data_IF_675360823994
#
_entry.id   IF_675360823994
#
_cell.length_a   1.000
_cell.length_b   1.000
_cell.length_c   1.000
_cell.angle_alpha   90.00
_cell.angle_beta   90.00
_cell.angle_gamma   90.00
#
_symmetry.space_group_name_H-M   'P 1'
#
loop_
_entity.id
_entity.type
_entity.pdbx_description
1 polymer ?
#
# COMPACT_ATOMS: atom_id res chain seq x y z
N UNK A 1 13.38 -41.07 -6.56
CA UNK A 1 14.88 -40.22 -6.60
C UNK A 1 14.76 -39.11 -6.84
N UNK A 2 14.06 -37.97 -6.21
CA UNK A 2 13.80 -36.87 -6.53
C UNK A 2 14.66 -35.93 -5.06
N UNK A 3 14.85 -36.07 -3.86
CA UNK A 3 15.03 -36.01 -2.57
C UNK A 3 16.49 -35.21 -2.83
N UNK A 4 17.60 -35.81 -3.07
CA UNK A 4 19.21 -35.61 -3.30
C UNK A 4 19.32 -34.49 -3.97
N UNK A 5 18.79 -34.46 -5.19
CA UNK A 5 19.76 -32.83 -6.36
C UNK A 5 19.12 -32.03 -5.99
N UNK A 6 17.81 -32.04 -4.92
CA UNK A 6 17.17 -30.64 -4.42
C UNK A 6 18.24 -29.73 -3.00
N UNK A 7 18.95 -30.88 -2.75
CA UNK A 7 20.40 -30.47 -1.56
C UNK A 7 21.64 -29.97 -2.34
N UNK A 8 21.98 -30.29 -3.43
CA UNK A 8 23.25 -30.38 -3.83
C UNK A 8 23.91 -28.72 -4.35
N UNK A 9 23.01 -28.04 -5.01
CA UNK A 9 22.54 -27.39 -5.56
C UNK A 9 23.28 -25.86 -4.69
N UNK A 10 22.49 -25.68 -3.15
CA UNK A 10 23.03 -25.05 -2.58
C UNK A 10 24.07 -25.08 -1.67
N UNK A 11 24.18 -26.69 -1.40
CA UNK A 11 25.25 -27.26 -0.48
C UNK A 11 26.55 -26.31 -1.66
N UNK A 12 26.46 -26.79 -3.17
CA UNK A 12 27.74 -26.01 -3.82
C UNK A 12 27.93 -24.71 -3.77
N UNK A 13 26.75 -24.00 -3.55
CA UNK A 13 27.10 -22.51 -3.96
C UNK A 13 27.90 -22.20 -2.12
N UNK A 14 26.74 -22.76 -1.18
CA UNK A 14 27.43 -22.57 0.11
C UNK A 14 29.06 -22.64 0.51
N UNK A 15 29.50 -24.14 -0.63
CA UNK A 15 30.20 -24.62 -0.14
C UNK A 15 31.38 -23.90 -1.29
N UNK A 16 30.93 -23.08 -2.34
CA UNK A 16 31.72 -22.23 -3.39
C UNK A 16 32.12 -21.17 -2.57
N UNK A 17 30.83 -20.38 -1.55
CA UNK A 17 31.24 -19.46 -1.10
C UNK A 17 32.36 -19.41 0.14
N UNK A 18 31.80 -20.82 0.45
CA UNK A 18 33.25 -21.21 1.82
C UNK A 18 34.54 -21.54 1.21
N UNK A 19 34.73 -21.98 0.30
CA UNK A 19 36.09 -22.58 -0.39
C UNK A 19 36.89 -20.92 -0.81
N UNK A 20 35.36 -20.15 -1.12
CA UNK A 20 36.26 -18.67 -1.44
C UNK A 20 36.33 -17.81 -0.27
N UNK A 21 35.70 -17.77 1.07
CA UNK A 21 36.26 -17.92 2.41
C UNK A 21 37.32 -18.40 2.65
N UNK A 22 37.98 -19.65 2.28
CA UNK A 22 39.23 -19.90 3.08
C UNK A 22 40.37 -20.01 2.35
N UNK A 23 40.09 -19.20 0.57
CA UNK A 23 41.36 -18.52 0.05
C UNK A 23 41.88 -17.46 1.04
N UNK A 24 42.83 -17.73 1.78
CA UNK A 24 43.81 -16.23 2.12
C UNK A 24 43.49 -14.80 1.96
N UNK A 25 43.54 -14.60 -0.02
CA UNK A 25 43.45 -13.72 -0.27
C UNK A 25 41.97 -13.09 -0.48
N UNK A 26 41.23 -13.80 -0.11
CA UNK A 26 39.63 -13.49 -0.40
C UNK A 26 38.98 -13.57 0.88
N UNK A 27 39.54 -13.94 2.20
CA UNK A 27 39.11 -13.43 3.59
C UNK A 27 39.54 -12.12 4.09
N UNK A 28 40.66 -11.64 3.80
CA UNK A 28 41.27 -10.44 3.49
C UNK A 28 40.18 -9.75 2.67
N UNK A 29 40.17 -9.49 1.23
CA UNK A 29 39.48 -9.48 0.60
C UNK A 29 37.78 -9.12 0.91
N UNK A 30 37.45 -10.15 1.48
CA UNK A 30 35.75 -9.83 2.41
C UNK A 30 35.85 -8.94 3.60
N UNK A 31 36.39 -8.80 4.03
CA UNK A 31 36.49 -7.82 5.39
C UNK A 31 37.23 -6.66 5.08
N UNK A 32 37.88 -6.23 3.73
CA UNK A 32 38.07 -5.13 3.13
C UNK A 32 36.97 -4.60 2.70
N UNK A 33 36.31 -5.29 2.15
CA UNK A 33 35.02 -4.97 1.14
C UNK A 33 34.32 -4.43 1.72
N UNK A 34 33.98 -5.27 2.95
CA UNK A 34 32.73 -4.67 3.93
C UNK A 34 33.07 -3.51 4.88
N UNK A 35 34.37 -3.10 5.11
CA UNK A 35 35.28 -1.98 5.27
C UNK A 35 34.30 -0.67 4.36
N UNK A 36 35.25 -1.03 3.35
CA UNK A 36 34.94 -0.09 2.15
C UNK A 36 33.74 0.74 1.73
N UNK A 37 32.82 -0.51 1.51
CA UNK A 37 31.49 0.16 1.41
C UNK A 37 30.84 0.39 2.76
N UNK A 38 31.38 -0.04 3.57
CA UNK A 38 30.64 0.66 5.12
C UNK A 38 31.27 1.70 5.60
N UNK A 39 31.95 2.30 4.73
CA UNK A 39 32.86 3.85 4.76
C UNK A 39 32.33 4.72 3.52
N UNK A 40 31.93 3.87 2.19
CA UNK A 40 31.13 4.47 1.18
C UNK A 40 32.34 5.41 0.24
N UNK A 41 33.78 5.11 0.56
CA UNK A 41 34.63 5.25 0.02
C UNK A 41 35.23 4.87 -1.43
N UNK A 42 34.38 6.34 -2.56
CA UNK A 42 34.59 5.29 -4.05
C UNK A 42 35.80 5.35 -4.22
N UNK A 43 36.56 6.16 -4.16
CA UNK A 43 38.50 5.92 -4.21
C UNK A 43 39.51 4.77 -3.75
N UNK A 44 38.72 4.07 -2.30
CA UNK A 44 39.50 3.04 -1.76
C UNK A 44 38.74 1.79 -3.13
N UNK A 45 37.55 2.03 -3.25
CA UNK A 45 37.07 0.85 -3.94
C UNK A 45 37.27 1.13 -5.57
N UNK A 46 37.51 1.76 -5.84
CA UNK A 46 38.04 2.03 -7.60
C UNK A 46 39.15 1.38 -7.63
N UNK A 47 40.46 2.13 -5.97
CA UNK A 47 41.58 1.13 -5.99
C UNK A 47 41.64 -0.13 -5.65
N UNK A 48 40.65 -0.79 -5.21
CA UNK A 48 40.02 -2.26 -5.30
C UNK A 48 40.33 -3.02 -6.00
N UNK A 49 38.62 -2.28 -6.80
CA UNK A 49 38.66 -3.18 -8.86
C UNK A 49 39.54 -2.79 -9.31
N UNK A 50 40.60 -1.76 -9.45
CA UNK A 50 41.56 -1.95 -10.32
C UNK A 50 43.02 -2.45 -10.08
N UNK A 51 43.21 -2.40 -9.00
CA UNK A 51 43.85 -3.48 -8.70
C UNK A 51 44.12 -5.38 -8.85
N UNK A 52 42.96 -5.49 -9.17
CA UNK A 52 43.20 -6.66 -10.00
C UNK A 52 43.29 -7.05 -11.55
N UNK A 53 43.35 -5.54 -12.26
CA UNK A 53 43.78 -5.01 -13.87
C UNK A 53 42.82 -5.98 -14.53
N UNK A 54 42.75 -7.29 -15.48
CA UNK A 54 41.82 -7.76 -16.26
C UNK A 54 41.08 -8.45 -15.82
N UNK A 55 41.06 -9.14 -14.44
CA UNK A 55 39.86 -9.43 -13.61
C UNK A 55 39.18 -8.43 -12.98
N UNK A 56 39.24 -6.99 -13.25
CA UNK A 56 38.01 -5.98 -12.45
C UNK A 56 37.06 -6.39 -12.34
N UNK A 57 36.18 -6.64 -13.62
CA UNK A 57 35.32 -6.84 -14.24
C UNK A 57 34.08 -8.13 -13.34
N UNK A 58 35.19 -8.78 -13.50
CA UNK A 58 34.72 -10.07 -12.35
C UNK A 58 34.64 -9.80 -10.84
N UNK A 59 35.70 -9.25 -10.19
CA UNK A 59 34.86 -8.56 -8.99
C UNK A 59 34.48 -8.00 -8.79
N UNK A 60 33.88 -6.92 -9.56
CA UNK A 60 32.70 -6.00 -9.86
C UNK A 60 31.45 -6.65 -9.70
N UNK A 61 31.67 -7.87 -10.29
CA UNK A 61 30.43 -8.65 -10.41
C UNK A 61 29.86 -9.18 -9.27
N UNK A 62 31.43 -9.70 -8.56
CA UNK A 62 31.18 -10.72 -7.33
C UNK A 62 30.96 -9.88 -6.28
N UNK A 63 31.26 -8.60 -6.21
CA UNK A 63 30.89 -7.50 -5.24
C UNK A 63 29.37 -7.01 -5.39
N UNK A 64 28.98 -6.89 -6.54
CA UNK A 64 27.52 -6.73 -6.64
C UNK A 64 26.54 -7.68 -6.23
N UNK A 65 26.52 -9.03 -6.80
CA UNK A 65 25.88 -10.06 -5.94
C UNK A 65 25.97 -10.28 -4.63
N UNK A 66 27.13 -10.15 -3.81
CA UNK A 66 27.17 -10.07 -2.95
C UNK A 66 26.62 -9.54 -1.83
N UNK A 67 27.05 -8.21 -2.26
CA UNK A 67 25.61 -6.64 -1.42
C UNK A 67 24.25 -7.32 -1.54
N UNK A 68 24.07 -7.63 -2.84
CA UNK A 68 22.63 -7.70 -2.87
C UNK A 68 22.41 -9.15 -2.01
N UNK A 69 22.87 -10.12 -1.59
CA UNK A 69 22.36 -11.18 -1.09
C UNK A 69 23.11 -11.11 0.42
N UNK A 70 23.89 -10.55 0.86
CA UNK A 70 24.54 -10.66 2.16
C UNK A 70 24.53 -9.66 2.87
N UNK A 71 24.35 -8.49 2.47
CA UNK A 71 24.13 -6.82 3.27
C UNK A 71 23.23 -6.33 2.67
N UNK A 72 22.06 -6.17 3.09
CA UNK A 72 21.48 -4.83 1.91
C UNK A 72 21.84 -3.44 1.84
N UNK A 73 22.95 -3.30 1.32
CA UNK A 73 23.88 -2.37 1.20
C UNK A 73 22.96 -1.54 -0.45
N UNK A 74 23.53 -0.18 -0.49
CA UNK A 74 23.38 0.88 -1.75
C UNK A 74 23.95 -0.19 -2.35
N UNK A 75 23.59 -0.66 -3.58
CA UNK A 75 24.20 -1.08 -4.99
C UNK A 75 24.81 0.37 -5.78
N UNK A 76 24.72 1.38 -5.30
CA UNK A 76 24.99 3.09 -5.88
C UNK A 76 26.55 3.36 -6.16
N UNK A 77 27.55 2.66 -4.64
CA UNK A 77 28.32 2.95 -4.86
C UNK A 77 29.71 2.39 -5.75
N UNK A 78 29.14 1.18 -5.70
CA UNK A 78 29.76 0.20 -6.61
C UNK A 78 29.50 0.27 -8.65
N UNK A 79 27.78 0.90 -8.72
CA UNK A 79 27.84 1.06 -9.75
C UNK A 79 28.25 2.27 -10.35
N UNK A 80 28.64 3.44 -9.80
CA UNK A 80 29.63 4.53 -9.42
C UNK A 80 30.79 4.36 -9.97
N UNK A 81 31.15 3.18 -9.38
CA UNK A 81 32.75 3.06 -9.52
C UNK A 81 33.07 2.12 -10.97
N UNK A 82 31.92 1.76 -11.21
CA UNK A 82 32.42 0.31 -12.27
C UNK A 82 31.88 1.64 -13.72
N UNK A 83 31.13 2.76 -13.23
CA UNK A 83 30.66 3.99 -14.44
C UNK A 83 32.42 4.59 -14.55
N UNK A 84 33.05 4.76 -13.59
CA UNK A 84 34.19 5.17 -13.35
C UNK A 84 35.30 4.77 -13.92
N UNK A 85 35.40 3.23 -13.48
CA UNK A 85 36.64 2.56 -14.38
C UNK A 85 36.41 2.03 -15.58
N UNK A 86 35.18 1.44 -16.01
CA UNK A 86 34.40 0.93 -17.39
C UNK A 86 33.56 1.79 -18.27
N UNK A 87 33.96 2.67 -17.74
CA UNK A 87 32.76 3.74 -18.65
C UNK A 87 31.35 3.66 -19.06
N UNK A 88 30.48 4.55 -19.11
CA UNK A 88 29.41 4.86 -18.83
C UNK A 88 28.35 3.44 -19.21
N UNK A 89 28.52 2.78 -20.35
CA UNK A 89 28.36 1.95 -21.50
C UNK A 89 28.53 0.55 -20.47
N UNK A 90 29.56 0.15 -20.97
CA UNK A 90 30.25 -1.30 -20.49
C UNK A 90 29.70 -1.16 -18.80
N UNK A 91 30.29 0.06 -17.93
CA UNK A 91 30.09 -0.22 -16.67
C UNK A 91 28.84 -0.49 -15.83
N UNK A 92 27.91 0.53 -16.99
CA UNK A 92 26.51 0.48 -17.00
C UNK A 92 25.73 -1.14 -17.40
N UNK A 93 26.36 -1.28 -18.24
CA UNK A 93 25.69 -2.72 -18.33
C UNK A 93 26.39 -3.95 -17.57
N UNK A 94 27.63 -4.17 -17.13
CA UNK A 94 28.05 -4.72 -15.72
C UNK A 94 27.47 -4.54 -14.82
N UNK A 95 27.29 -3.65 -14.30
CA UNK A 95 26.37 -3.34 -13.06
C UNK A 95 25.44 -3.63 -13.27
N UNK A 96 23.85 -3.44 -14.54
CA UNK A 96 22.98 -4.23 -14.53
C UNK A 96 22.47 -5.96 -14.63
N UNK A 97 23.73 -6.41 -15.91
CA UNK A 97 23.82 -7.68 -15.64
C UNK A 97 23.77 -8.29 -14.24
N UNK A 98 24.90 -7.79 -13.36
CA UNK A 98 25.42 -8.52 -12.35
C UNK A 98 24.20 -7.92 -11.12
N UNK A 99 23.28 -7.15 -11.15
CA UNK A 99 22.74 -6.47 -10.17
C UNK A 99 21.18 -7.82 -10.74
N UNK A 100 21.13 -8.23 -12.02
CA UNK A 100 20.00 -8.71 -12.32
C UNK A 100 20.13 -10.10 -11.70
N UNK A 101 21.68 -10.86 -11.91
CA UNK A 101 21.77 -12.28 -11.21
C UNK A 101 21.68 -12.03 -9.52
N UNK A 102 22.04 -11.17 -9.24
CA UNK A 102 22.07 -10.80 -7.36
C UNK A 102 20.39 -11.18 -7.10
N UNK A 103 19.59 -10.22 -7.72
CA UNK A 103 18.30 -9.92 -7.54
C UNK A 103 17.38 -11.57 -7.84
N UNK A 104 17.95 -11.98 -8.95
CA UNK A 104 17.67 -13.75 -9.15
C UNK A 104 17.78 -14.57 -8.37
N UNK A 105 19.27 -14.36 -7.87
CA UNK A 105 19.42 -15.19 -6.52
C UNK A 105 18.49 -14.86 -5.54
N UNK A 106 18.43 -13.54 -4.81
CA UNK A 106 17.40 -13.41 -3.48
C UNK A 106 16.33 -13.95 -3.64
N UNK A 107 15.53 -13.86 -4.72
CA UNK A 107 14.30 -14.17 -5.53
C UNK A 107 14.40 -15.69 -5.21
N UNK A 108 15.01 -16.60 -5.38
CA UNK A 108 15.27 -17.57 -5.64
C UNK A 108 15.75 -18.45 -4.27
N UNK A 109 16.19 -17.51 -3.30
CA UNK A 109 16.58 -18.58 -2.38
C UNK A 109 14.73 -17.65 -1.35
N UNK A 110 14.49 -16.77 -1.60
CA UNK A 110 13.53 -16.81 -0.40
C UNK A 110 12.43 -17.67 -0.90
N UNK A 111 12.31 -18.25 -2.22
CA UNK A 111 11.03 -19.28 -2.92
C UNK A 111 11.22 -20.51 -2.20
N UNK A 112 12.79 -20.31 -2.23
CA UNK A 112 13.09 -22.01 -1.85
C UNK A 112 13.37 -22.27 -0.41
N UNK A 113 13.84 -20.90 0.31
CA UNK A 113 13.79 -21.44 1.62
C UNK A 113 12.83 -20.95 2.53
N UNK A 114 11.92 -20.13 2.14
CA UNK A 114 10.99 -19.29 2.31
C UNK A 114 11.07 -18.26 3.61
N UNK A 115 10.31 -17.84 4.25
CA UNK A 115 10.36 -16.71 4.89
C UNK A 115 11.29 -16.48 6.10
N UNK A 116 11.41 -17.77 6.70
CA UNK A 116 12.62 -17.65 7.90
C UNK A 116 14.35 -17.30 7.52
N UNK A 117 14.65 -17.65 6.49
CA UNK A 117 15.41 -17.49 5.26
C UNK A 117 15.71 -15.80 5.04
N UNK A 118 14.66 -15.44 4.38
CA UNK A 118 14.49 -14.38 4.32
C UNK A 118 14.80 -13.20 5.37
N UNK A 119 13.55 -13.45 6.76
CA UNK A 119 13.85 -12.68 8.01
C UNK A 119 15.18 -12.52 8.48
N UNK A 120 16.26 -13.51 7.93
CA UNK A 120 17.40 -13.26 9.05
C UNK A 120 18.62 -12.32 7.95
N UNK A 121 18.34 -12.70 6.71
CA UNK A 121 19.03 -11.48 5.65
C UNK A 121 18.51 -10.27 5.67
N UNK A 122 16.99 -9.78 5.60
CA UNK A 122 16.50 -8.92 5.97
C UNK A 122 15.38 -8.59 6.99
N UNK A 123 15.33 -7.60 7.39
CA UNK A 123 14.92 -7.16 8.50
C UNK A 123 13.28 -7.71 8.80
N UNK A 124 12.68 -8.15 9.61
CA UNK A 124 10.79 -8.67 9.71
C UNK A 124 10.49 -7.55 9.01
N UNK A 125 10.28 -6.38 10.03
CA UNK A 125 9.94 -4.87 10.11
C UNK A 125 9.66 -4.86 8.08
N UNK A 126 11.00 -4.66 7.49
CA UNK A 126 11.06 -4.73 5.93
C UNK A 126 10.37 -5.18 5.16
N UNK A 127 10.28 -6.65 5.07
CA UNK A 127 9.25 -7.83 4.77
C UNK A 127 8.08 -7.22 5.08
N UNK A 128 7.64 -6.75 6.04
CA UNK A 128 6.19 -6.79 6.53
C UNK A 128 5.57 -5.38 5.43
N UNK A 129 6.81 -4.39 5.06
CA UNK A 129 6.44 -3.24 4.91
C UNK A 129 6.57 -3.95 3.32
N UNK A 130 7.21 -4.85 2.78
CA UNK A 130 7.23 -5.54 1.18
C UNK A 130 5.95 -5.57 0.84
N UNK A 131 5.59 -6.42 2.16
CA UNK A 131 4.38 -7.21 1.79
C UNK A 131 3.31 -6.53 1.39
N UNK A 132 3.05 -5.59 2.29
CA UNK A 132 2.01 -4.65 2.30
C UNK A 132 2.33 -3.63 0.91
N UNK A 133 3.44 -3.62 -0.04
CA UNK A 133 3.58 -2.95 -0.79
C UNK A 133 3.43 -3.54 -2.10
N UNK A 134 3.71 -5.00 -2.01
CA UNK A 134 2.62 -5.86 -3.30
C UNK A 134 1.33 -6.45 -2.99
N UNK A 135 0.82 -6.13 -1.89
CA UNK A 135 -0.69 -6.13 -1.88
C UNK A 135 -1.15 -5.06 -2.73
N UNK A 136 -0.29 -3.60 -2.30
CA UNK A 136 -1.33 -2.68 -3.00
C UNK A 136 -0.77 -2.38 -4.56
N UNK A 137 0.45 -2.77 -5.29
CA UNK A 137 0.68 -2.42 -6.29
C UNK A 137 0.63 -3.64 -7.32
N UNK A 138 0.65 -5.08 -7.18
CA UNK A 138 0.64 -6.21 -7.14
C UNK A 138 1.69 -6.64 -7.85
N UNK A 139 1.64 -6.92 -9.18
CA UNK A 139 2.64 -6.98 -10.45
C UNK A 139 3.65 -5.92 -10.63
N UNK A 140 3.01 -4.31 -10.39
CA UNK A 140 4.07 -3.43 -10.72
C UNK A 140 4.71 -3.48 -9.71
N UNK A 141 4.29 -4.11 -8.32
CA UNK A 141 5.55 -3.47 -7.36
C UNK A 141 7.11 -3.56 -7.82
N UNK A 142 7.31 -4.96 -8.03
CA UNK A 142 8.85 -4.32 -8.34
C UNK A 142 9.55 -3.41 -9.29
N UNK A 143 8.40 -2.67 -10.47
CA UNK A 143 8.99 -2.03 -11.73
C UNK A 143 8.74 -0.91 -10.77
N UNK A 144 8.06 -0.42 -9.72
CA UNK A 144 7.62 1.10 -8.79
C UNK A 144 8.86 0.75 -8.22
N UNK A 145 9.01 -0.01 -7.26
CA UNK A 145 9.98 -0.01 -6.59
C UNK A 145 11.46 -0.44 -6.93
N UNK A 146 11.62 -0.35 -8.49
CA UNK A 146 13.13 -0.38 -9.15
C UNK A 146 12.59 1.03 -9.46
N UNK A 147 12.29 1.72 -10.02
CA UNK A 147 12.18 3.30 -10.38
C UNK A 147 12.08 4.41 -9.09
N UNK A 148 11.75 3.83 -8.26
CA UNK A 148 12.01 4.83 -6.92
C UNK A 148 13.00 4.87 -6.30
N UNK A 149 14.19 5.80 -5.75
CA UNK A 149 14.90 5.45 -5.83
C UNK A 149 15.07 5.34 -3.73
N UNK A 150 14.01 5.50 -3.16
CA UNK A 150 13.69 5.08 -1.63
C UNK A 150 13.18 4.03 -1.44
N UNK A 151 13.06 2.83 -2.26
CA UNK A 151 12.87 1.41 -1.91
C UNK A 151 14.32 0.78 -1.76
N UNK A 152 14.25 -0.12 -1.00
CA UNK A 152 15.22 -0.98 -0.89
C UNK A 152 14.88 -2.11 -1.57
N UNK A 153 16.56 -2.03 -2.75
CA UNK A 153 15.98 -2.89 -4.41
C UNK A 153 16.10 -4.49 -3.51
N UNK A 154 17.17 -5.18 -2.63
CA UNK A 154 16.81 -6.18 -2.10
C UNK A 154 15.59 -6.92 -1.15
N UNK A 155 15.14 -5.98 -0.34
CA UNK A 155 13.69 -6.39 0.03
C UNK A 155 12.48 -5.98 -0.82
N UNK A 156 12.33 -5.73 -2.38
CA UNK A 156 11.66 -6.21 -3.52
C UNK A 156 12.09 -7.26 -3.72
N UNK A 157 13.33 -7.94 -4.03
CA UNK A 157 13.95 -9.12 -4.29
C UNK A 157 13.53 -10.31 -3.48
N UNK A 158 13.90 -10.10 -2.26
CA UNK A 158 13.38 -11.51 -1.28
C UNK A 158 11.58 -11.21 -1.22
N UNK A 159 10.86 -10.14 -0.96
CA UNK A 159 9.80 -9.88 -1.36
C UNK A 159 8.85 -10.36 -1.91
N UNK A 160 9.40 -10.47 -3.62
CA UNK A 160 9.19 -10.75 -4.59
C UNK A 160 9.16 -12.56 -4.23
N UNK A 161 10.21 -12.97 -4.08
CA UNK A 161 10.23 -14.24 -4.22
C UNK A 161 9.29 -14.99 -2.89
N UNK A 162 8.96 -14.64 -1.92
CA UNK A 162 7.89 -14.87 -0.65
C UNK A 162 5.92 -14.74 -1.34
N UNK A 163 6.38 -14.18 -2.90
CA UNK A 163 4.84 -14.39 -3.36
C UNK A 163 4.57 -15.14 -4.61
N UNK A 164 3.24 -15.10 -5.09
CA UNK A 164 2.78 -16.16 -6.11
C UNK A 164 3.10 -15.60 -7.82
N UNK A 165 4.34 -14.26 -7.72
CA UNK A 165 4.88 -13.97 -9.08
C UNK A 165 5.74 -15.01 -9.41
N UNK A 166 5.79 -15.23 -10.95
CA UNK A 166 7.04 -16.05 -11.41
C UNK A 166 8.19 -15.34 -11.53
N UNK A 167 9.17 -16.45 -11.94
CA UNK A 167 10.80 -15.79 -11.40
C UNK A 167 11.04 -15.10 -12.97
N UNK A 168 10.01 -15.32 -14.23
CA UNK A 168 10.40 -14.65 -15.48
C UNK A 168 9.81 -13.11 -15.24
N UNK A 169 8.90 -12.68 -15.01
CA UNK A 169 7.82 -11.61 -14.75
C UNK A 169 8.84 -10.50 -13.53
N UNK A 170 9.15 -11.31 -12.64
CA UNK A 170 9.72 -10.79 -11.87
C UNK A 170 11.25 -10.14 -12.06
N UNK A 171 11.77 -11.29 -12.98
CA UNK A 171 13.60 -10.26 -14.23
C UNK A 171 13.10 -9.48 -15.01
N UNK A 172 12.12 -9.43 -16.05
CA UNK A 172 11.17 -9.00 -16.34
C UNK A 172 11.14 -7.22 -16.47
N UNK A 173 10.56 -7.46 -14.90
CA UNK A 173 10.29 -6.29 -14.39
C UNK A 173 11.24 -5.40 -13.64
N UNK A 174 12.25 -6.42 -13.63
CA UNK A 174 13.75 -5.64 -12.55
C UNK A 174 14.69 -5.41 -13.68
N UNK A 175 14.85 -6.10 -14.78
CA UNK A 175 15.85 -5.47 -16.04
C UNK A 175 14.94 -3.94 -16.30
N UNK A 176 13.90 -4.06 -16.55
CA UNK A 176 13.42 -2.65 -17.15
C UNK A 176 13.14 -1.46 -15.94
N UNK A 177 13.14 -2.22 -15.40
CA UNK A 177 13.06 -0.69 -13.77
C UNK A 177 14.32 -0.45 -13.58
N UNK A 178 15.46 -1.00 -13.78
CA UNK A 178 17.29 -1.16 -13.50
C UNK A 178 17.60 -0.05 -14.39
N UNK A 179 17.26 0.03 -15.72
CA UNK A 179 17.64 0.55 -17.00
C UNK A 179 18.11 2.11 -16.34
N UNK A 180 17.10 2.80 -16.15
CA UNK A 180 16.96 4.25 -15.62
C UNK A 180 18.49 4.63 -14.85
N UNK A 181 18.07 3.81 -13.34
CA UNK A 181 18.74 4.32 -12.21
C UNK A 181 20.21 3.93 -12.65
N UNK A 182 20.52 2.98 -13.52
CA UNK A 182 22.11 1.90 -13.66
C UNK A 182 22.83 3.01 -14.49
N UNK A 183 21.91 3.36 -15.67
CA UNK A 183 22.40 4.13 -16.79
C UNK A 183 22.93 5.58 -16.35
N UNK A 184 22.05 6.20 -15.20
CA UNK A 184 21.91 7.22 -14.53
C UNK A 184 23.67 7.62 -13.61
N UNK A 185 23.44 6.58 -12.87
CA UNK A 185 24.76 6.28 -11.83
C UNK A 185 26.04 6.16 -12.66
N UNK A 186 26.04 5.36 -14.05
CA UNK A 186 27.25 4.75 -14.65
C UNK A 186 27.68 5.62 -15.14
N UNK A 187 26.61 7.11 -15.95
CA UNK A 187 27.01 8.08 -16.54
C UNK A 187 27.81 8.99 -15.82
N UNK A 188 27.22 9.00 -14.60
CA UNK A 188 27.73 10.14 -13.38
C UNK A 188 29.11 9.81 -13.15
N UNK A 189 29.14 8.40 -12.87
CA UNK A 189 30.40 7.37 -12.55
C UNK A 189 31.61 8.08 -13.41
N UNK A 190 31.45 8.37 -14.24
CA UNK A 190 32.06 8.53 -15.57
C UNK A 190 32.14 9.90 -15.49
N UNK A 191 31.44 10.99 -15.38
CA UNK A 191 31.83 12.30 -15.46
C UNK A 191 32.58 12.60 -14.32
N UNK A 192 32.83 11.71 -13.35
CA UNK A 192 34.00 12.51 -11.99
C UNK A 192 34.46 13.49 -11.58
N UNK A 193 33.95 14.32 -10.94
CA UNK A 193 33.79 15.24 -9.53
C UNK A 193 32.92 15.84 -8.72
N UNK A 194 33.83 17.02 -8.14
CA UNK A 194 32.57 17.46 -7.11
C UNK A 194 31.24 17.63 -7.55
N UNK A 195 30.93 17.77 -8.39
CA UNK A 195 29.45 17.69 -9.17
C UNK A 195 28.48 16.17 -8.44
N UNK A 196 29.13 15.17 -9.23
CA UNK A 196 28.60 13.93 -8.98
C UNK A 196 28.84 13.47 -7.45
N UNK A 197 29.52 14.25 -6.53
CA UNK A 197 29.58 13.76 -5.04
C UNK A 197 27.91 14.81 -4.54
N UNK A 198 28.04 16.09 -5.00
CA UNK A 198 26.86 16.71 -5.20
C UNK A 198 25.68 16.11 -5.11
N UNK A 199 25.57 15.57 -6.45
CA UNK A 199 23.98 15.07 -7.22
C UNK A 199 24.09 13.34 -6.18
N UNK A 200 25.45 13.19 -5.88
CA UNK A 200 25.14 11.71 -5.30
C UNK A 200 24.30 12.51 -3.76
N UNK A 201 24.92 12.89 -2.77
CA UNK A 201 24.25 13.31 -2.03
C UNK A 201 22.68 13.96 -1.89
N UNK A 202 22.27 14.99 -3.03
CA UNK A 202 21.18 14.97 -3.65
C UNK A 202 19.90 13.97 -3.42
N UNK A 203 20.40 12.77 -4.61
CA UNK A 203 19.14 11.53 -4.58
C UNK A 203 19.88 10.69 -2.96
N UNK A 204 20.62 10.96 -2.13
CA UNK A 204 20.32 10.19 -0.94
C UNK A 204 19.80 11.45 -0.13
N UNK A 205 19.90 12.39 0.20
CA UNK A 205 18.83 13.57 0.59
C UNK A 205 17.63 13.44 0.63
N UNK A 206 16.97 13.40 -0.81
CA UNK A 206 15.67 12.88 -1.16
C UNK A 206 15.52 11.69 -0.79
N UNK A 207 15.88 10.34 -1.03
CA UNK A 207 15.82 8.82 -0.49
C UNK A 207 15.73 8.86 1.27
N UNK A 208 16.95 9.49 1.74
CA UNK A 208 16.84 9.93 3.04
C UNK A 208 14.92 10.38 3.85
N UNK A 209 14.96 11.38 2.75
CA UNK A 209 14.04 12.36 2.79
C UNK A 209 12.47 11.73 2.19
N UNK A 210 12.62 10.48 1.68
CA UNK A 210 11.37 9.73 1.18
C UNK A 210 11.21 8.61 2.15
N UNK A 211 12.64 8.02 3.07
CA UNK A 211 12.29 7.35 4.09
C UNK A 211 11.86 8.06 4.91
N UNK A 212 12.52 9.01 5.51
CA UNK A 212 11.76 9.73 6.71
C UNK A 212 10.18 9.91 6.74
N UNK A 213 9.87 10.60 5.16
CA UNK A 213 8.81 10.71 5.24
C UNK A 213 7.86 9.44 5.11
N UNK A 214 7.95 8.56 4.74
CA UNK A 214 7.68 6.66 4.80
C UNK A 214 7.53 6.02 6.36
N UNK A 215 9.01 6.57 6.95
CA UNK A 215 8.92 6.49 8.41
C UNK A 215 8.18 7.36 9.68
N UNK A 216 7.95 8.47 8.90
CA UNK A 216 7.39 9.44 9.92
C UNK A 216 5.63 9.22 9.63
N UNK A 217 5.45 8.66 8.57
CA UNK A 217 4.00 8.44 8.28
C UNK A 217 3.01 7.78 8.99
N UNK A 218 3.37 6.45 9.36
CA UNK A 218 2.75 6.06 10.91
C UNK A 218 2.36 7.16 11.66
N UNK A 219 3.92 7.43 12.28
CA UNK A 219 3.31 9.01 13.84
C UNK A 219 2.85 10.08 13.48
N UNK A 220 2.52 10.48 11.26
CA UNK A 220 2.09 11.67 11.55
C UNK A 220 0.71 11.18 11.02
N UNK A 221 0.51 10.10 10.41
CA UNK A 221 -1.18 10.01 9.87
C UNK A 221 -1.49 9.64 12.03
N UNK A 222 -0.77 9.26 12.42
CA UNK A 222 -1.70 9.35 13.84
C UNK A 222 -1.77 10.30 14.65
N UNK A 223 -0.49 11.37 14.24
CA UNK A 223 -0.42 12.62 15.47
C UNK A 223 -1.42 13.66 13.88
N UNK A 224 -1.03 13.41 12.78
CA UNK A 224 -2.35 14.50 11.53
C UNK A 224 -3.34 13.49 11.13
N UNK A 225 -4.26 13.05 11.84
CA UNK A 225 -5.54 12.34 11.60
C UNK A 225 -5.72 12.38 10.40
N UNK A 226 -6.41 12.03 9.40
CA UNK A 226 -6.85 10.88 8.33
C UNK A 226 -7.59 12.29 7.39
N UNK A 227 -7.97 13.53 8.15
CA UNK A 227 -8.30 14.82 7.40
C UNK A 227 -7.70 15.19 6.42
N UNK A 228 -6.15 15.13 6.05
CA UNK A 228 -5.52 16.07 5.21
C UNK A 228 -6.19 15.57 3.91
N UNK A 229 -5.45 14.63 3.39
CA UNK A 229 -5.33 14.44 1.67
C UNK A 229 -6.67 13.76 1.62
N UNK A 230 -7.12 12.89 1.97
CA UNK A 230 -8.91 12.30 1.47
C UNK A 230 -9.84 13.70 1.45
N UNK A 231 -9.98 14.79 2.31
CA UNK A 231 -10.98 15.84 2.62
C UNK A 231 -10.35 16.75 1.23
N UNK A 232 -8.95 16.71 0.79
CA UNK A 232 -8.52 17.84 -0.08
C UNK A 232 -8.66 16.87 -1.77
N UNK A 233 -8.66 15.43 -1.81
CA UNK A 233 -9.58 15.02 -2.84
C UNK A 233 -11.15 14.69 -2.76
N UNK A 234 -11.72 14.94 -1.93
CA UNK A 234 -13.03 14.79 -1.94
C UNK A 234 -13.66 16.26 -2.22
N UNK A 235 -13.05 17.30 -1.80
CA UNK A 235 -13.24 18.41 -2.45
C UNK A 235 -12.70 18.56 -4.09
N UNK A 236 -11.71 18.30 -4.28
CA UNK A 236 -11.16 17.85 -5.70
C UNK A 236 -12.13 17.24 -6.64
N UNK A 237 -13.03 16.63 -5.84
CA UNK A 237 -13.66 15.48 -6.89
C UNK A 237 -14.99 16.64 -6.90
N UNK A 238 -15.35 17.46 -6.10
CA UNK A 238 -16.29 18.02 -5.87
C UNK A 238 -16.57 19.23 -7.02
N UNK A 239 -14.95 19.74 -7.27
CA UNK A 239 -14.87 20.80 -7.81
C UNK A 239 -14.43 20.19 -9.32
N UNK A 240 -14.21 19.32 -9.70
CA UNK A 240 -14.12 19.00 -11.20
C UNK A 240 -14.72 17.49 -11.81
N UNK A 241 -16.20 17.59 -12.03
CA UNK A 241 -17.17 16.71 -12.12
C UNK A 241 -16.65 15.63 -13.21
N UNK A 242 -15.73 15.54 -14.16
CA UNK A 242 -15.30 15.13 -15.05
C UNK A 242 -14.37 13.62 -14.34
N UNK A 243 -14.00 14.62 -13.42
CA UNK A 243 -13.47 13.05 -12.10
C UNK A 243 -14.21 11.79 -11.53
N UNK A 244 -15.33 12.56 -11.35
CA UNK A 244 -16.55 10.84 -11.29
C UNK A 244 -16.50 10.05 -11.95
N UNK A 245 -16.60 10.36 -12.97
CA UNK A 245 -16.54 9.46 -14.32
C UNK A 245 -15.60 8.62 -14.63
N UNK A 246 -14.47 9.18 -14.80
CA UNK A 246 -13.12 8.59 -14.70
C UNK A 246 -12.72 7.33 -13.62
N UNK A 247 -13.14 7.89 -12.56
CA UNK A 247 -12.86 7.16 -11.33
C UNK A 247 -14.08 5.79 -11.05
N UNK A 248 -15.24 6.20 -11.25
CA UNK A 248 -16.24 5.06 -11.73
C UNK A 248 -16.15 4.20 -12.47
N UNK A 249 -15.19 4.36 -13.63
CA UNK A 249 -15.34 3.14 -14.62
C UNK A 249 -13.94 2.33 -14.04
N UNK A 250 -13.32 2.63 -13.05
CA UNK A 250 -12.01 1.90 -12.09
C UNK A 250 -13.01 0.78 -11.20
N UNK A 251 -14.12 1.67 -10.37
CA UNK A 251 -14.85 0.95 -9.54
C UNK A 251 -15.54 -0.46 -9.91
N UNK A 252 -14.95 -1.54 -8.74
CA UNK A 252 -15.72 -2.40 -9.62
C UNK A 252 -17.53 -2.22 -9.06
N UNK A 253 -18.11 -2.20 -9.93
CA UNK A 253 -19.61 -2.11 -9.87
C UNK A 253 -19.68 -3.24 -9.19
N UNK A 254 -20.47 -3.85 -7.75
CA UNK A 254 -20.97 -5.08 -7.85
C UNK A 254 -22.53 -4.88 -8.23
N UNK A 255 -22.88 -5.51 -9.31
CA UNK A 255 -24.08 -5.91 -10.25
C UNK A 255 -24.88 -6.80 -9.10
N UNK A 256 -26.30 -6.41 -8.58
CA UNK A 256 -26.71 -7.57 -7.43
C UNK A 256 -27.24 -7.81 -8.67
N UNK A 257 -27.42 -9.57 -8.44
CA UNK A 257 -28.57 -10.26 -9.60
C UNK A 257 -29.60 -10.31 -8.85
N UNK A 258 -31.00 -9.39 -9.72
CA UNK A 258 -32.39 -8.63 -9.23
C UNK A 258 -32.68 -8.31 -8.58
N UNK A 259 -33.44 -7.50 -8.56
CA UNK A 259 -33.61 -6.23 -7.37
C UNK A 259 -34.84 -7.25 -6.85
N UNK A 260 -34.85 -7.52 -5.57
CA UNK A 260 -36.33 -8.43 -4.88
C UNK A 260 -37.28 -7.38 -4.86
N UNK A 261 -37.92 -7.09 -5.79
CA UNK A 261 -39.00 -6.19 -6.27
C UNK A 261 -40.41 -7.02 -5.46
N UNK A 262 -41.04 -6.28 -4.58
CA UNK A 262 -42.10 -6.93 -4.20
C UNK A 262 -42.79 -5.80 -4.39
N UNK A 263 -44.40 -6.20 -5.15
CA UNK A 263 -44.99 -5.30 -5.36
C UNK A 263 -46.27 -4.74 -4.09
N UNK A 264 -46.10 -3.18 -4.46
CA UNK A 264 -46.72 -2.66 -2.99
C UNK A 264 -48.61 -2.54 -3.31
N UNK A 265 -49.16 -3.24 -2.69
CA UNK A 265 -50.35 -3.70 -2.73
C UNK A 265 -50.88 -3.04 -1.60
N UNK A 266 -51.04 -2.03 -0.39
CA UNK A 266 -51.36 -1.52 0.48
C UNK A 266 -51.23 -0.33 0.52
N UNK A 267 -52.04 0.30 0.58
CA UNK A 267 -52.73 1.76 0.71
C UNK A 267 -51.86 2.33 1.80
N UNK A 268 -51.11 3.51 1.52
CA UNK A 268 -50.10 4.63 2.12
C UNK A 268 -51.26 4.59 3.50
N UNK A 269 -51.89 5.38 3.18
CA UNK A 269 -52.72 5.72 4.41
C UNK A 269 -52.82 4.50 5.62
N UNK A 270 -52.62 3.48 4.80
CA UNK A 270 -52.50 1.93 5.26
C UNK A 270 -51.20 1.43 6.44
N UNK A 271 -50.39 2.25 5.38
CA UNK A 271 -48.91 1.53 6.04
C UNK A 271 -47.99 2.28 6.42
N UNK A 272 -47.01 1.66 7.62
CA UNK A 272 -46.09 1.80 8.71
C UNK A 272 -44.67 1.59 7.69
N UNK A 273 -44.31 3.21 7.86
CA UNK A 273 -42.71 2.97 7.26
C UNK A 273 -41.40 3.58 8.11
N UNK A 274 -40.40 3.18 8.27
CA UNK A 274 -39.69 3.20 8.75
C UNK A 274 -38.45 3.89 7.83
N UNK A 275 -37.34 4.81 8.49
CA UNK A 275 -36.62 5.54 7.65
C UNK A 275 -34.94 4.86 7.91
N UNK A 276 -34.25 4.80 6.46
CA UNK A 276 -32.52 4.27 6.71
C UNK A 276 -32.29 5.01 6.13
N UNK A 277 -31.32 6.01 6.59
CA UNK A 277 -30.19 6.94 6.54
C UNK A 277 -28.97 6.37 6.26
N UNK A 278 -27.95 6.78 5.70
CA UNK A 278 -26.73 6.79 5.27
C UNK A 278 -25.94 8.21 5.72
N UNK A 279 -26.52 8.83 5.59
CA UNK A 279 -26.39 10.77 6.50
C UNK A 279 -25.62 10.92 7.54
N UNK A 280 -25.38 9.89 8.27
CA UNK A 280 -24.59 9.82 9.42
C UNK A 280 -25.32 10.20 10.76
N UNK A 281 -26.42 10.20 11.01
CA UNK A 281 -27.52 11.26 11.56
C UNK A 281 -27.63 10.46 12.74
N UNK A 282 -27.14 10.96 14.24
CA UNK A 282 -27.80 10.12 15.25
C UNK A 282 -27.68 11.28 16.44
N UNK A 283 -28.44 10.81 17.43
CA UNK A 283 -28.64 11.47 18.19
C UNK A 283 -27.29 12.50 19.25
N UNK A 284 -28.00 13.48 19.59
CA UNK A 284 -26.57 13.94 20.22
C UNK A 284 -25.87 13.56 21.52
N UNK A 285 -26.71 12.50 22.89
CA UNK A 285 -26.27 11.93 23.31
C UNK A 285 -25.38 10.67 22.90
N UNK A 286 -25.49 10.29 22.15
CA UNK A 286 -25.01 8.84 21.15
C UNK A 286 -23.70 9.35 20.96
N UNK A 287 -22.93 8.18 21.59
CA UNK A 287 -21.31 8.14 20.53
C UNK A 287 -21.13 8.47 19.46
N UNK A 288 -20.40 9.63 18.62
CA UNK A 288 -20.63 9.65 17.40
C UNK A 288 -19.76 8.60 16.45
N UNK A 289 -20.18 8.79 15.31
CA UNK A 289 -19.34 7.86 14.62
C UNK A 289 -18.01 7.79 14.16
N UNK A 290 -17.18 6.80 14.29
CA UNK A 290 -15.91 6.74 14.20
C UNK A 290 -15.04 7.29 12.77
N UNK A 291 -14.71 8.88 13.19
CA UNK A 291 -14.14 9.02 11.85
C UNK A 291 -12.40 9.01 11.50
N UNK A 292 -12.42 8.46 12.57
CA UNK A 292 -10.80 8.12 13.18
C UNK A 292 -10.52 7.05 12.00
N UNK A 293 -11.20 5.70 11.61
CA UNK A 293 -10.79 5.05 11.25
C UNK A 293 -10.66 5.14 9.90
N UNK A 294 -9.85 4.86 8.96
CA UNK A 294 -10.05 4.92 7.71
C UNK A 294 -10.81 4.70 7.06
N UNK A 295 -11.15 2.67 7.36
CA UNK A 295 -11.96 2.02 6.76
C UNK A 295 -13.62 2.28 7.18
N UNK A 296 -13.83 3.33 8.07
CA UNK A 296 -15.14 3.80 8.25
C UNK A 296 -15.55 3.34 9.61
N UNK A 297 -17.24 3.76 9.92
CA UNK A 297 -17.66 2.86 11.23
C UNK A 297 -18.48 1.76 10.59
N UNK A 298 -18.76 0.29 10.77
CA UNK A 298 -19.64 -0.45 10.66
C UNK A 298 -20.84 -0.47 11.38
N UNK A 299 -21.49 0.20 12.05
CA UNK A 299 -22.08 0.61 13.56
C UNK A 299 -23.16 1.10 12.92
N UNK A 300 -24.47 1.15 13.57
CA UNK A 300 -25.68 2.00 13.46
C UNK A 300 -26.00 3.06 14.35
N UNK A 301 -26.77 3.79 14.45
CA UNK A 301 -27.53 4.05 15.94
C UNK A 301 -29.18 4.21 15.49
N UNK A 302 -30.26 3.92 16.14
CA UNK A 302 -31.47 3.97 16.69
C UNK A 302 -31.71 5.27 17.11
N UNK A 303 -32.77 5.76 16.48
CA UNK A 303 -33.44 6.95 16.58
C UNK A 303 -34.61 7.15 16.53
N UNK A 304 -35.39 7.26 17.91
CA UNK A 304 -36.54 7.36 18.41
C UNK A 304 -37.62 8.29 17.57
N UNK A 305 -38.90 7.95 17.17
CA UNK A 305 -39.97 8.43 16.23
C UNK A 305 -40.31 9.72 16.85
N UNK A 306 -39.98 9.93 18.21
CA UNK A 306 -40.43 11.18 18.72
C UNK A 306 -39.45 12.24 18.89
N UNK A 307 -38.07 12.23 18.63
CA UNK A 307 -37.31 12.77 18.76
C UNK A 307 -37.16 13.98 18.36
N UNK A 308 -36.85 14.83 18.80
CA UNK A 308 -36.55 16.56 18.70
C UNK A 308 -35.29 16.98 17.87
N UNK A 309 -35.53 17.65 16.92
CA UNK A 309 -34.79 17.78 15.44
C UNK A 309 -33.77 18.50 16.17
N UNK A 310 -33.71 19.24 17.61
CA UNK A 310 -32.53 19.54 18.11
C UNK A 310 -31.54 18.85 18.39
N UNK A 311 -31.95 17.40 18.92
CA UNK A 311 -31.05 16.25 19.88
C UNK A 311 -30.83 15.54 18.84
N UNK A 312 -30.99 15.80 17.49
CA UNK A 312 -30.22 15.12 16.19
C UNK A 312 -29.04 16.22 16.05
N UNK A 313 -27.89 15.35 15.36
CA UNK A 313 -26.54 16.13 14.59
C UNK A 313 -26.09 14.77 13.66
N UNK A 314 -25.06 15.37 13.29
CA UNK A 314 -24.44 14.90 11.76
C UNK A 314 -23.24 14.20 12.34
N UNK A 315 -22.46 13.21 11.83
CA UNK A 315 -20.78 12.86 12.07
C UNK A 315 -20.70 12.19 11.09
N UNK A 316 -20.02 13.18 10.12
CA UNK A 316 -19.97 12.30 8.50
C UNK A 316 -18.93 13.32 7.96
N UNK A 317 -17.95 12.86 7.25
CA UNK A 317 -16.76 13.29 6.89
C UNK A 317 -16.65 13.00 4.88
N UNK A 318 -17.48 12.67 4.56
CA UNK A 318 -17.13 12.45 3.24
C UNK A 318 -18.10 12.74 2.27
N UNK A 319 -18.93 14.13 2.99
CA UNK A 319 -20.11 14.54 1.48
C UNK A 319 -20.00 16.12 2.97
N UNK A 320 -20.34 17.21 1.72
CA UNK A 320 -20.64 18.60 2.88
C UNK A 320 -22.12 18.73 3.26
N UNK A 321 -22.12 18.44 4.62
CA UNK A 321 -23.22 18.44 5.58
C UNK A 321 -23.95 19.76 5.45
N UNK A 322 -23.10 20.96 5.58
CA UNK A 322 -23.74 22.46 5.79
C UNK A 322 -24.88 22.94 5.59
N UNK A 323 -25.37 22.06 4.11
CA UNK A 323 -27.39 22.32 4.31
C UNK A 323 -28.12 21.32 4.57
N UNK A 324 -27.30 19.72 5.26
CA UNK A 324 -27.97 19.03 5.80
C UNK A 324 -28.16 19.72 7.38
N UNK A 325 -27.09 20.55 7.94
CA UNK A 325 -27.04 21.14 9.53
C UNK A 325 -28.26 21.76 9.77
N UNK A 326 -28.58 22.68 8.15
CA UNK A 326 -29.51 24.04 8.19
C UNK A 326 -30.65 23.03 7.75
N UNK A 327 -30.90 22.60 7.23
CA UNK A 327 -32.30 21.53 7.17
C UNK A 327 -31.74 19.87 7.12
N UNK A 328 -32.12 18.95 8.34
CA UNK A 328 -31.53 17.84 8.37
C UNK A 328 -32.77 16.83 7.53
N UNK A 329 -33.78 17.25 7.10
CA UNK A 329 -34.97 16.41 6.30
C UNK A 329 -34.28 16.07 4.94
N UNK A 330 -33.08 16.98 4.73
CA UNK A 330 -32.58 16.80 3.19
C UNK A 330 -31.83 15.47 3.10
N UNK A 331 -31.18 14.78 4.35
CA UNK A 331 -30.45 13.36 4.64
C UNK A 331 -31.65 12.57 5.49
N UNK A 332 -32.57 13.09 6.36
CA UNK A 332 -33.64 12.25 7.16
C UNK A 332 -34.39 12.71 7.48
N UNK A 333 -35.90 13.03 6.38
CA UNK A 333 -37.05 13.33 6.44
C UNK A 333 -37.97 13.24 7.21
N UNK A 334 -37.30 12.92 8.68
CA UNK A 334 -38.29 12.46 9.76
C UNK A 334 -39.29 13.55 10.01
N UNK A 335 -39.61 15.03 10.14
CA UNK A 335 -40.59 15.47 10.01
C UNK A 335 -41.69 15.77 9.39
N UNK A 336 -40.94 15.65 7.32
CA UNK A 336 -41.75 15.33 6.53
C UNK A 336 -42.69 14.13 6.49
N UNK A 337 -41.98 12.99 6.65
CA UNK A 337 -43.12 11.91 6.84
C UNK A 337 -43.74 12.27 8.28
N UNK A 338 -43.40 12.48 9.32
CA UNK A 338 -44.63 13.07 10.56
C UNK A 338 -45.72 13.73 9.98
N UNK A 339 -45.43 14.69 9.35
CA UNK A 339 -46.11 15.84 8.12
C UNK A 339 -47.43 14.84 7.42
N UNK A 340 -46.48 13.78 6.76
CA UNK A 340 -47.68 12.84 5.81
C UNK A 340 -48.36 12.20 7.02
N UNK A 341 -48.32 11.49 7.96
CA UNK A 341 -48.81 10.79 8.63
C UNK A 341 -50.14 11.82 9.49
N UNK A 342 -49.80 13.02 9.86
CA UNK A 342 -50.75 13.97 9.76
C UNK A 342 -51.81 14.36 9.45
N UNK A 343 -51.53 14.23 7.88
CA UNK A 343 -52.18 14.22 7.02
C UNK A 343 -52.96 13.25 6.51
N UNK A 344 -52.87 12.44 6.84
CA UNK A 344 -53.51 10.89 6.76
C UNK A 344 -53.42 10.07 5.58
N UNK A 345 -52.06 10.97 4.85
CA UNK A 345 -51.33 9.92 3.81
C UNK A 345 -50.59 8.93 4.10
N UNK A 346 -49.82 9.13 5.06
CA UNK A 346 -49.39 7.72 5.47
C UNK A 346 -49.78 7.53 6.86
N UNK A 347 -49.87 6.30 7.12
CA UNK A 347 -50.61 5.33 8.26
C UNK A 347 -49.99 5.24 9.60
N UNK A 348 -48.78 5.62 9.06
CA UNK A 348 -47.71 5.58 10.68
C UNK A 348 -46.79 5.53 10.22
N UNK A 349 -45.33 5.57 11.40
CA UNK A 349 -44.36 5.01 10.98
C UNK A 349 -44.14 4.17 12.33
N UNK A 350 -42.67 3.65 12.28
CA UNK A 350 -42.09 2.60 13.30
C UNK A 350 -41.71 3.28 14.59
N UNK A 351 -41.30 2.57 15.54
CA UNK A 351 -41.11 3.34 17.12
C UNK A 351 -39.49 3.75 16.76
N UNK A 352 -38.60 3.16 15.90
CA UNK A 352 -37.54 3.81 16.06
C UNK A 352 -37.08 3.53 13.86
N UNK A 353 -35.95 4.44 13.86
CA UNK A 353 -35.72 4.47 12.74
C UNK A 353 -34.03 4.76 12.80
N UNK A 354 -32.67 4.32 11.48
CA UNK A 354 -31.95 3.68 11.74
C UNK A 354 -31.06 4.56 11.24
N UNK A 355 -29.83 4.86 11.11
CA UNK A 355 -28.83 5.62 10.74
C UNK A 355 -27.14 4.85 10.58
N UNK A 356 -26.72 4.92 9.12
CA UNK A 356 -25.27 4.48 9.03
C UNK A 356 -24.45 6.52 9.05
N UNK A 357 -23.46 6.01 8.66
CA UNK A 357 -22.47 6.63 8.40
C UNK A 357 -21.32 6.73 6.89
N UNK A 358 -22.36 5.68 6.05
CA UNK A 358 -22.01 5.26 4.99
C UNK A 358 -21.00 5.24 4.34
N UNK A 359 -19.90 5.25 4.53
CA UNK A 359 -18.00 4.88 4.22
C UNK A 359 -18.24 3.76 5.44
N UNK A 360 -18.49 3.10 4.38
CA UNK A 360 -17.62 1.44 5.42
C UNK A 360 -16.83 0.61 4.46
N UNK A 361 -15.55 -0.05 4.31
CA UNK A 361 -14.03 -0.49 3.47
C UNK A 361 -13.42 -1.25 3.89
N UNK A 362 -12.61 -2.11 3.19
CA UNK A 362 -11.42 -2.72 3.41
C UNK A 362 -11.91 -4.03 4.81
N UNK A 363 -11.34 -3.63 5.85
CA UNK A 363 -11.47 -5.10 6.88
C UNK A 363 -13.53 -4.81 7.35
N UNK A 364 -13.71 -3.53 7.33
CA UNK A 364 -15.19 -3.73 8.23
C UNK A 364 -16.27 -3.79 7.43
N UNK A 365 -16.50 -4.23 6.11
CA UNK A 365 -16.90 -4.42 5.03
C UNK A 365 -17.38 -5.95 5.80
N UNK A 366 -16.55 -6.91 6.35
CA UNK A 366 -17.20 -8.49 7.08
C UNK A 366 -17.94 -7.82 7.78
N UNK A 367 -17.60 -7.21 8.91
CA UNK A 367 -18.12 -7.20 10.46
C UNK A 367 -19.64 -5.99 10.03
N UNK A 368 -19.71 -5.37 9.00
CA UNK A 368 -21.03 -5.19 8.53
C UNK A 368 -21.87 -5.99 8.04
N UNK A 369 -21.12 -6.70 7.15
CA UNK A 369 -22.05 -7.85 6.65
C UNK A 369 -22.86 -9.16 7.64
N UNK A 370 -21.92 -9.69 8.29
CA UNK A 370 -22.12 -10.89 9.29
C UNK A 370 -22.27 -10.89 10.91
N UNK A 371 -22.56 -8.77 11.53
CA UNK A 371 -22.63 -8.62 12.44
C UNK A 371 -23.75 -7.22 12.12
N UNK A 372 -23.09 -6.18 11.98
CA UNK A 372 -24.14 -4.57 11.83
C UNK A 372 -25.55 -5.64 10.77
N UNK A 373 -25.77 -6.08 9.37
CA UNK A 373 -26.89 -5.75 9.11
C UNK A 373 -27.67 -7.27 9.26
N UNK A 374 -27.62 -8.58 9.86
CA UNK A 374 -28.11 -8.96 10.58
C UNK A 374 -28.81 -8.50 12.37
N UNK A 375 -27.99 -7.55 12.60
CA UNK A 375 -28.61 -7.32 13.64
C UNK A 375 -29.49 -5.52 13.52
N UNK A 376 -29.52 -5.06 12.41
CA UNK A 376 -30.28 -4.02 11.65
C UNK A 376 -31.43 -5.11 11.43
N UNK A 377 -31.56 -5.92 10.60
CA UNK A 377 -32.44 -6.61 10.37
C UNK A 377 -33.40 -7.43 11.03
N UNK A 378 -32.60 -7.95 12.51
CA UNK A 378 -33.33 -8.42 13.99
C UNK A 378 -34.85 -6.88 14.03
N UNK A 379 -34.14 -5.92 14.06
CA UNK A 379 -34.47 -4.93 14.86
C UNK A 379 -35.81 -4.33 13.84
N UNK A 380 -35.19 -4.46 12.57
CA UNK A 380 -36.70 -4.09 11.51
C UNK A 380 -37.70 -5.28 11.58
N UNK A 381 -37.24 -6.60 11.92
CA UNK A 381 -38.20 -7.65 11.72
C UNK A 381 -39.15 -7.24 13.09
N UNK A 382 -38.52 -6.41 14.21
CA UNK A 382 -39.36 -6.19 15.69
C UNK A 382 -40.20 -4.70 15.43
N UNK A 383 -40.06 -3.97 14.61
CA UNK A 383 -40.63 -2.82 14.47
C UNK A 383 -41.79 -3.39 12.77
N UNK A 384 -41.58 -4.00 12.44
CA UNK A 384 -42.52 -4.83 11.06
C UNK A 384 -43.07 -3.66 10.32
N UNK A 385 -42.38 -2.67 9.74
CA UNK A 385 -42.74 -1.90 8.96
C UNK A 385 -42.87 -2.64 7.19
N UNK A 386 -44.27 -1.77 7.33
CA UNK A 386 -44.55 -1.87 5.90
C UNK A 386 -43.44 -1.71 4.54
N UNK A 387 -43.00 -0.77 4.79
CA UNK A 387 -42.00 -0.67 4.21
C UNK A 387 -40.64 0.38 4.72
N UNK A 388 -39.18 0.09 4.26
CA UNK A 388 -38.21 1.03 4.48
C UNK A 388 -37.97 1.89 3.64
N UNK A 389 -37.94 3.67 4.15
CA UNK A 389 -37.29 4.43 2.89
C UNK A 389 -36.09 4.50 3.27
N UNK A 390 -35.30 4.36 1.71
CA UNK A 390 -33.71 4.48 2.04
C UNK A 390 -33.24 5.70 1.22
N UNK A 391 -32.79 6.21 2.35
CA UNK A 391 -32.22 7.94 2.16
C UNK A 391 -30.45 8.08 2.27
N UNK A 392 -30.14 7.86 1.07
CA UNK A 392 -28.71 7.64 0.13
C UNK A 392 -27.73 9.64 0.48
N UNK A 393 -27.17 9.73 1.15
CA UNK A 393 -26.42 10.81 1.32
C UNK A 393 -24.84 11.44 0.53
#
# INVERSE_FOLDING_TARGET
>A
MSGRLRIIGPLILVIALLLAGAVPAFRGAALNVVEVLARADVGALRAYVLGFGAWAPLVSTGLMIVQAVLAPLPSSPVTFVNGLVFGPWWGGLLSWASALVGAGICFWLSRRFGRPLAERLVSRGALEWSDGFFTRFGVHAVLLGRLLPVVSFDVVSYGAGLTGMSFSVFMLATAIGMIPGTLLYSYLGHLGGRSARALLWTIAAITALGVLFLLLKPKFSERVGARGPRRALSRAFARFPVLGPLWARRARIVRVAGIPWVPFSKPLRACTATLLTTGGVHLRRDSPFDMADPDGDPTFREIPTDVARSDLRITHDYYDHRDADRDINLVFPLERFRELVAAGILGGLTRAHFSFMGHVAGRLIQRLETESIPHLLTRLAAERPDFVFLVPA
#
